data_IF_964156355487
#
_entry.id   IF_964156355487
#
_cell.length_a   1.000
_cell.length_b   1.000
_cell.length_c   1.000
_cell.angle_alpha   90.00
_cell.angle_beta   90.00
_cell.angle_gamma   90.00
#
_symmetry.space_group_name_H-M   'P 1'
#
loop_
_entity.id
_entity.type
_entity.pdbx_description
1 polymer ?
#
# COMPACT_ATOMS: atom_id res chain seq x y z
N UNK A 1 -5.84 6.69 -8.49
CA UNK A 1 -5.79 5.36 -7.67
C UNK A 1 -5.19 3.98 -9.27
N UNK A 2 -5.97 3.70 -9.78
CA UNK A 2 -5.95 2.56 -10.73
C UNK A 2 -5.22 3.81 -12.03
N UNK A 3 -4.90 4.72 -12.56
CA UNK A 3 -4.58 5.61 -13.29
C UNK A 3 -3.22 5.19 -12.94
N UNK A 4 -2.66 5.12 -11.56
CA UNK A 4 -1.25 5.90 -11.14
C UNK A 4 -0.63 4.19 -10.93
N UNK A 5 -1.20 3.21 -10.23
CA UNK A 5 -1.17 1.64 -10.34
C UNK A 5 -0.46 1.67 -11.62
N UNK A 6 -1.42 1.89 -13.09
CA UNK A 6 -1.09 1.35 -14.24
C UNK A 6 0.33 2.52 -14.95
N UNK A 7 0.56 3.14 -14.46
CA UNK A 7 2.37 4.23 -14.29
C UNK A 7 2.91 3.51 -13.76
N UNK A 8 2.63 2.92 -12.59
CA UNK A 8 3.65 1.77 -11.82
C UNK A 8 3.93 0.80 -12.78
N UNK A 9 2.85 0.00 -13.28
CA UNK A 9 3.26 -1.40 -13.94
C UNK A 9 3.97 -0.85 -15.58
N UNK A 10 3.57 0.41 -16.14
CA UNK A 10 4.60 0.76 -17.58
C UNK A 10 5.67 1.04 -17.02
N UNK A 11 6.02 1.70 -16.11
CA UNK A 11 7.15 2.12 -15.06
C UNK A 11 7.72 0.83 -14.80
N UNK A 12 7.55 0.14 -13.95
CA UNK A 12 7.99 -1.19 -13.46
C UNK A 12 8.21 -2.42 -15.37
N UNK A 13 7.57 -2.22 -15.85
CA UNK A 13 7.69 -3.06 -17.27
C UNK A 13 9.16 -2.23 -18.15
N UNK A 14 9.10 -1.15 -18.01
CA UNK A 14 10.39 -0.48 -18.78
C UNK A 14 11.57 -1.03 -17.70
N UNK A 15 11.72 -1.03 -16.33
CA UNK A 15 12.91 -1.30 -15.59
C UNK A 15 13.32 -2.90 -15.80
N UNK A 16 12.16 -3.42 -15.92
CA UNK A 16 12.17 -5.06 -16.03
C UNK A 16 12.80 -5.20 -17.58
N UNK A 17 12.39 -4.95 -18.51
CA UNK A 17 13.17 -4.71 -20.05
C UNK A 17 14.47 -4.31 -19.53
N UNK A 18 15.17 -3.25 -18.87
CA UNK A 18 16.24 -2.46 -18.92
C UNK A 18 17.00 -3.96 -18.12
N UNK A 19 16.74 -4.13 -16.94
CA UNK A 19 17.24 -5.29 -16.03
C UNK A 19 17.13 -6.78 -17.26
N UNK A 20 16.58 -6.87 -18.10
CA UNK A 20 17.00 -8.35 -19.41
C UNK A 20 17.73 -7.83 -19.74
N UNK A 21 18.29 -6.62 -20.25
CA UNK A 21 19.52 -6.28 -21.02
C UNK A 21 20.73 -6.33 -20.42
N UNK A 22 21.19 -6.46 -19.09
CA UNK A 22 22.16 -6.12 -18.18
C UNK A 22 21.76 -7.45 -16.95
N UNK A 23 22.16 -8.53 -17.50
CA UNK A 23 21.37 -9.47 -15.95
C UNK A 23 22.53 -9.26 -15.15
N UNK A 24 23.82 -8.42 -14.68
CA UNK A 24 24.36 -8.28 -13.59
C UNK A 24 23.47 -7.48 -13.12
N UNK A 25 22.83 -6.29 -13.53
CA UNK A 25 21.94 -5.64 -12.54
C UNK A 25 20.69 -6.55 -12.00
N UNK A 26 20.71 -7.88 -12.00
CA UNK A 26 19.42 -8.89 -11.31
C UNK A 26 20.21 -9.58 -9.71
N UNK A 27 21.69 -9.10 -9.52
CA UNK A 27 22.57 -9.66 -8.72
C UNK A 27 22.85 -8.63 -7.38
N UNK A 28 22.56 -7.64 -7.55
CA UNK A 28 22.66 -5.95 -7.29
C UNK A 28 21.03 -5.51 -6.47
N UNK A 29 20.38 -4.56 -5.64
CA UNK A 29 19.74 -4.01 -4.68
C UNK A 29 18.72 -3.62 -5.95
N UNK A 30 19.24 -3.77 -7.50
CA UNK A 30 17.76 -3.39 -8.28
C UNK A 30 16.90 -4.33 -8.73
N UNK A 31 17.59 -5.70 -8.02
CA UNK A 31 16.51 -6.65 -8.17
C UNK A 31 15.29 -6.45 -7.22
N UNK A 32 15.56 -6.27 -5.70
CA UNK A 32 14.97 -6.28 -4.91
C UNK A 32 14.03 -4.98 -4.76
N UNK A 33 14.90 -3.71 -5.40
CA UNK A 33 13.76 -2.50 -5.64
C UNK A 33 12.70 -2.91 -6.68
N UNK A 34 13.34 -3.68 -7.42
CA UNK A 34 11.72 -3.87 -8.80
C UNK A 34 10.78 -4.62 -8.35
N UNK A 35 11.08 -5.96 -7.68
CA UNK A 35 10.33 -6.58 -6.94
C UNK A 35 8.90 -5.85 -5.52
N UNK A 36 9.47 -5.14 -4.95
CA UNK A 36 9.09 -3.98 -4.08
C UNK A 36 8.49 -3.13 -5.16
N UNK A 37 8.64 -2.56 -6.07
CA UNK A 37 7.71 -1.33 -6.80
C UNK A 37 7.15 -2.08 -7.54
N UNK A 38 6.63 -3.05 -7.67
CA UNK A 38 5.54 -4.33 -8.47
C UNK A 38 4.84 -4.50 -7.64
N UNK A 39 5.41 -4.76 -6.05
CA UNK A 39 4.39 -5.30 -5.13
C UNK A 39 3.82 -4.02 -4.38
N UNK A 40 4.44 -3.22 -4.04
CA UNK A 40 3.70 -1.67 -3.57
C UNK A 40 3.17 -0.66 -4.55
N UNK A 41 3.87 -0.56 -5.68
CA UNK A 41 3.14 -0.19 -7.04
C UNK A 41 2.02 -0.43 -7.67
N UNK A 42 2.13 -1.67 -7.27
CA UNK A 42 0.95 -1.97 -8.74
C UNK A 42 0.04 -3.09 -7.16
N UNK A 43 0.33 -3.66 -6.67
CA UNK A 43 -0.41 -4.77 -5.81
C UNK A 43 -0.87 -3.82 -4.70
N UNK A 44 -0.34 -3.01 -3.71
CA UNK A 44 -0.35 -2.06 -2.76
C UNK A 44 -1.70 -0.55 -3.21
N UNK A 45 -0.62 -0.12 -4.19
CA UNK A 45 -1.90 1.12 -4.90
C UNK A 45 -3.22 0.11 -5.11
N UNK A 46 -3.02 -0.82 -5.96
CA UNK A 46 -4.54 -1.26 -6.16
C UNK A 46 -5.56 -1.65 -4.99
N UNK A 47 -4.85 -2.67 -3.88
CA UNK A 47 -5.63 -2.50 -2.98
C UNK A 47 -6.19 -1.29 -2.18
N UNK A 48 -5.05 -0.55 -1.92
CA UNK A 48 -5.62 0.74 -1.29
C UNK A 48 -6.98 1.50 -2.28
N UNK A 49 -6.68 1.97 -3.35
CA UNK A 49 -8.37 2.45 -4.69
C UNK A 49 -9.08 1.21 -3.76
N UNK A 50 -9.03 -0.02 -4.04
CA UNK A 50 -10.54 -0.70 -3.73
C UNK A 50 -11.05 -0.82 -1.86
N UNK A 51 -10.17 -0.63 -0.90
CA UNK A 51 -10.50 -0.10 -0.09
C UNK A 51 -11.29 1.40 0.01
N UNK A 52 -10.60 1.88 -0.51
CA UNK A 52 -11.18 3.61 -1.05
C UNK A 52 -12.51 3.89 -1.69
N UNK A 53 -12.70 2.85 -2.25
CA UNK A 53 -14.09 2.21 -3.25
C UNK A 53 -14.97 2.07 -2.42
N UNK A 54 -14.62 0.94 -1.63
CA UNK A 54 -15.28 0.05 -0.61
C UNK A 54 -15.98 0.80 0.67
N UNK A 55 -14.74 1.53 1.22
CA UNK A 55 -15.03 2.66 2.39
C UNK A 55 -16.50 3.33 2.48
N UNK A 56 -16.36 4.40 1.73
CA UNK A 56 -17.33 5.25 1.43
C UNK A 56 -18.87 4.50 1.10
N UNK A 57 -19.12 3.54 1.18
CA UNK A 57 -20.14 2.49 0.32
C UNK A 57 -20.67 2.40 1.21
N UNK A 58 -19.96 1.69 2.16
CA UNK A 58 -20.52 0.97 4.08
C UNK A 58 -21.07 1.78 4.74
N UNK A 59 -20.55 3.28 4.96
CA UNK A 59 -20.59 4.40 5.98
C UNK A 59 -21.27 5.74 5.23
N UNK A 60 -21.46 5.68 3.79
CA UNK A 60 -21.91 7.16 3.65
C UNK A 60 -21.31 8.06 3.83
N UNK A 61 -20.37 8.16 4.80
CA UNK A 61 -19.29 9.58 5.06
C UNK A 61 -17.98 9.59 4.19
N UNK A 62 -18.57 10.56 2.71
CA UNK A 62 -17.55 10.71 1.71
C UNK A 62 -16.75 12.02 2.55
N UNK A 63 -15.38 11.27 2.72
CA UNK A 63 -13.94 12.57 3.15
C UNK A 63 -12.56 12.63 2.06
N UNK A 64 -13.05 13.08 0.92
CA UNK A 64 -12.24 12.84 -0.13
C UNK A 64 -10.80 13.78 0.22
N UNK A 65 -10.46 14.37 0.82
CA UNK A 65 -9.37 15.38 1.18
C UNK A 65 -8.21 14.14 1.77
N UNK A 66 -8.85 13.27 3.13
CA UNK A 66 -8.09 12.46 3.51
C UNK A 66 -8.01 11.54 2.78
N UNK A 67 -8.46 11.14 1.73
CA UNK A 67 -8.43 9.83 0.79
C UNK A 67 -7.41 10.23 -0.02
N UNK A 68 -7.11 11.35 -0.98
CA UNK A 68 -5.99 12.24 -1.41
C UNK A 68 -4.64 12.20 -1.04
N UNK A 69 -5.19 12.54 0.09
CA UNK A 69 -3.26 12.82 1.24
C UNK A 69 -2.79 12.05 1.49
N UNK A 70 -3.39 10.63 2.30
CA UNK A 70 -3.23 9.38 2.76
C UNK A 70 -2.42 8.47 0.97
N UNK A 71 -3.57 8.69 -0.20
CA UNK A 71 -2.82 8.84 -1.38
C UNK A 71 -1.88 8.71 -1.42
N UNK A 72 -1.56 10.21 -1.79
CA UNK A 72 0.13 11.13 -1.83
C UNK A 72 0.78 10.84 -1.29
N UNK A 73 0.53 10.28 -0.05
CA UNK A 73 1.82 9.89 0.78
C UNK A 73 2.02 8.57 0.78
N UNK A 74 1.34 7.89 0.11
CA UNK A 74 1.66 6.25 -0.36
C UNK A 74 2.36 5.99 -1.03
N UNK A 75 1.60 7.04 -1.95
CA UNK A 75 2.32 7.10 -3.59
C UNK A 75 3.45 7.58 -3.32
N UNK A 76 3.92 8.61 -2.73
CA UNK A 76 5.42 9.03 -2.23
C UNK A 76 6.36 8.17 -1.73
N UNK A 77 5.90 7.49 -0.32
CA UNK A 77 7.09 6.57 0.18
C UNK A 77 7.09 5.51 -0.97
N UNK A 78 6.22 5.02 -1.82
CA UNK A 78 6.63 3.96 -2.47
C UNK A 78 8.14 3.90 -3.39
N UNK A 79 7.60 5.47 -4.36
CA UNK A 79 8.72 6.11 -4.69
C UNK A 79 10.14 6.28 -3.99
N UNK A 80 10.31 6.53 -3.00
CA UNK A 80 11.41 7.08 -2.05
C UNK A 80 11.99 5.67 -2.02
N UNK A 81 11.24 4.84 -1.82
CA UNK A 81 11.34 3.24 -1.27
C UNK A 81 11.87 2.55 -1.91
N UNK A 82 11.43 2.66 -3.17
CA UNK A 82 11.53 1.49 -4.71
C UNK A 82 12.81 2.63 -5.42
N UNK A 83 13.01 3.95 -4.92
CA UNK A 83 13.81 4.41 -6.15
C UNK A 83 15.24 4.57 -5.17
N UNK A 84 14.82 4.14 -3.99
CA UNK A 84 16.21 4.34 -3.17
C UNK A 84 16.82 3.13 -3.08
N UNK A 85 16.37 1.67 -3.57
CA UNK A 85 16.91 0.36 -4.33
C UNK A 85 17.27 0.83 -5.50
N UNK A 86 16.20 1.47 -6.62
CA UNK A 86 16.82 1.21 -7.86
C UNK A 86 18.28 1.53 -8.27
N UNK A 87 18.31 3.14 -7.49
CA UNK A 87 19.39 4.00 -7.48
C UNK A 87 20.45 3.10 -7.10
N UNK A 88 20.34 2.29 -5.87
CA UNK A 88 21.51 1.72 -5.18
C UNK A 88 22.19 0.77 -6.14
N UNK A 89 20.87 -0.37 -6.92
CA UNK A 89 21.25 -1.20 -7.71
C UNK A 89 22.43 -0.48 -8.62
N UNK A 90 22.17 0.69 -9.15
CA UNK A 90 22.61 1.21 -10.65
C UNK A 90 24.25 1.31 -10.12
N UNK A 91 24.67 1.92 -8.81
CA UNK A 91 25.39 2.52 -8.25
C UNK A 91 26.60 1.09 -7.68
N UNK A 92 25.79 0.15 -7.22
CA UNK A 92 26.36 -1.51 -6.77
C UNK A 92 27.02 -1.73 -8.29
N UNK A 93 26.14 -1.62 -8.81
CA UNK A 93 26.60 -2.59 -10.45
C UNK A 93 28.05 -1.27 -11.29
N UNK A 94 27.91 -0.50 -10.87
CA UNK A 94 28.73 0.34 -12.12
C UNK A 94 30.11 0.26 -10.75
N UNK A 95 30.27 0.28 -9.53
CA UNK A 95 30.95 -0.20 -8.65
C UNK A 95 31.69 -1.46 -8.84
N UNK A 96 30.91 -2.64 -9.17
CA UNK A 96 31.35 -3.93 -9.07
C UNK A 96 32.16 -3.93 -10.49
N UNK A 97 31.61 -2.86 -11.62
CA UNK A 97 32.20 -3.52 -12.64
C UNK A 97 33.52 -2.72 -12.64
N UNK A 98 34.13 -1.93 -12.04
CA UNK A 98 35.25 -1.03 -11.66
C UNK A 98 36.43 -1.36 -10.48
N UNK A 99 35.84 -2.69 -10.13
CA UNK A 99 36.95 -3.14 -9.66
C UNK A 99 37.19 -2.90 -8.57
N UNK A 100 36.24 -2.09 -7.47
CA UNK A 100 36.38 -1.52 -6.50
C UNK A 100 36.33 -2.70 -5.10
N UNK A 101 37.17 -2.30 -3.99
CA UNK A 101 37.04 -3.63 -3.24
C UNK A 101 34.88 -3.31 -2.52
N UNK A 102 34.94 -4.94 -2.34
CA UNK A 102 33.30 -4.90 -2.01
C UNK A 102 33.26 -4.21 -0.54
N UNK A 103 33.98 -4.35 -0.01
CA UNK A 103 33.90 -2.95 1.44
C UNK A 103 33.65 -1.63 1.34
N UNK A 104 33.91 -1.11 0.67
CA UNK A 104 33.76 0.31 -0.22
C UNK A 104 32.44 0.76 -0.38
N UNK A 105 32.20 -0.62 -1.76
CA UNK A 105 30.90 -0.79 -2.10
C UNK A 105 29.50 -0.67 -1.29
N UNK A 106 29.78 -1.70 -0.27
CA UNK A 106 28.87 -1.80 0.98
C UNK A 106 28.68 -0.67 1.62
N UNK A 107 29.94 0.12 2.01
CA UNK A 107 29.42 1.24 2.70
C UNK A 107 29.22 2.23 2.33
N UNK A 108 28.88 2.19 0.88
CA UNK A 108 28.54 3.33 -0.26
C UNK A 108 26.57 2.80 -0.21
N UNK A 109 26.49 1.15 -0.39
CA UNK A 109 25.11 0.95 0.03
C UNK A 109 24.68 1.48 0.99
N UNK A 110 25.42 1.56 1.99
CA UNK A 110 24.49 1.92 3.47
C UNK A 110 23.73 3.28 3.33
N UNK A 111 23.68 4.17 2.66
CA UNK A 111 23.27 5.09 2.68
C UNK A 111 22.11 5.10 2.30
N UNK A 112 21.50 4.11 0.98
CA UNK A 112 20.46 4.16 -0.03
C UNK A 112 19.75 3.16 1.11
N UNK A 113 20.36 1.98 2.20
CA UNK A 113 19.30 1.69 2.82
C UNK A 113 18.74 2.26 3.98
N UNK A 114 19.70 3.37 4.21
CA UNK A 114 18.83 4.49 5.51
C UNK A 114 17.71 5.36 4.40
N UNK A 115 17.81 5.48 3.46
CA UNK A 115 16.82 6.23 2.51
C UNK A 115 15.53 4.90 2.09
N UNK A 116 15.82 3.89 2.24
CA UNK A 116 14.68 2.93 2.05
C UNK A 116 14.06 2.77 3.19
N UNK A 117 14.80 2.56 4.72
CA UNK A 117 13.83 2.91 5.86
C UNK A 117 13.32 4.11 5.60
N UNK A 118 13.57 5.15 5.76
CA UNK A 118 12.64 6.27 5.57
C UNK A 118 11.41 6.32 4.15
N UNK A 119 11.28 5.32 3.51
CA UNK A 119 10.83 5.37 2.69
C UNK A 119 9.37 3.67 3.26
N UNK A 120 10.41 2.64 3.93
CA UNK A 120 9.07 2.30 4.52
C UNK A 120 8.37 2.65 5.99
N UNK A 121 9.08 3.37 6.85
CA UNK A 121 8.09 4.15 7.70
C UNK A 121 7.16 4.96 7.20
N UNK A 122 7.26 6.17 6.24
CA UNK A 122 6.53 6.61 5.51
C UNK A 122 5.15 6.03 4.78
N UNK A 123 5.54 4.91 4.27
CA UNK A 123 4.59 3.77 4.39
C UNK A 123 3.69 2.78 5.31
N UNK A 124 4.56 2.88 6.53
CA UNK A 124 4.13 2.09 7.63
C UNK A 124 2.60 3.33 8.42
N UNK A 125 3.33 5.02 8.10
CA UNK A 125 2.24 5.77 8.75
C UNK A 125 1.15 6.13 7.57
N UNK A 126 1.05 5.85 6.32
CA UNK A 126 0.23 5.80 5.24
C UNK A 126 -0.72 4.52 5.38
N UNK A 127 -0.04 3.66 5.96
CA UNK A 127 -0.94 2.02 6.18
C UNK A 127 -1.47 2.02 7.57
N UNK A 128 -1.07 2.61 8.47
CA UNK A 128 -1.97 2.73 9.95
C UNK A 128 -3.06 3.69 9.44
N UNK A 129 -2.59 5.25 9.12
CA UNK A 129 -3.56 6.01 8.62
C UNK A 129 -4.96 5.39 7.95
N UNK A 130 -4.75 4.41 7.28
CA UNK A 130 -6.18 3.72 6.49
C UNK A 130 -6.58 2.74 7.36
N UNK A 131 -5.71 1.91 8.16
CA UNK A 131 -6.24 0.81 9.23
C UNK A 131 -6.87 1.39 10.26
N UNK A 132 -6.38 2.65 10.95
CA UNK A 132 -7.12 3.49 11.76
C UNK A 132 -9.26 4.28 11.34
N UNK A 133 -8.51 4.17 10.14
CA UNK A 133 -10.28 4.11 9.16
C UNK A 133 -11.05 3.45 9.41
N UNK A 134 -10.49 2.23 8.77
CA UNK A 134 -11.57 0.92 8.76
C UNK A 134 -11.46 0.38 9.66
N UNK A 135 -10.44 0.77 11.17
CA UNK A 135 -10.70 0.12 12.15
C UNK A 135 -12.35 0.90 13.13
N UNK A 136 -12.06 2.53 13.10
CA UNK A 136 -13.17 3.16 13.09
C UNK A 136 -14.77 2.76 12.78
N UNK A 137 -14.62 2.39 11.01
CA UNK A 137 -15.98 1.82 10.64
C UNK A 137 -16.21 0.41 11.34
N UNK A 138 -15.42 -0.37 11.70
CA UNK A 138 -16.17 -1.48 11.96
C UNK A 138 -16.37 -1.15 13.94
N UNK A 139 -15.71 -0.87 14.16
CA UNK A 139 -16.24 -0.40 15.48
C UNK A 139 -17.47 0.35 15.56
N UNK A 140 -18.13 1.37 14.41
CA UNK A 140 -18.91 1.92 14.57
C UNK A 140 -20.20 0.76 14.01
N UNK A 141 -19.96 0.39 12.61
CA UNK A 141 -20.50 -0.91 12.53
C UNK A 141 -20.78 -1.98 13.88
N UNK A 142 -19.87 -2.50 14.14
CA UNK A 142 -19.89 -3.08 16.08
C UNK A 142 -21.21 -2.73 16.68
N UNK A 143 -21.01 -1.29 16.93
CA UNK A 143 -21.99 -0.24 17.79
C UNK A 143 -23.34 -0.52 17.32
N UNK A 144 -23.28 -0.12 16.15
CA UNK A 144 -25.06 -0.45 15.66
C UNK A 144 -25.39 -1.46 15.43
N UNK A 145 -24.60 -2.86 15.09
CA UNK A 145 -24.90 -4.04 15.12
C UNK A 145 -24.99 -4.62 17.00
N UNK A 146 -24.34 -4.06 17.52
CA UNK A 146 -24.76 -4.13 19.39
C UNK A 146 -26.61 -3.59 19.42
N UNK A 147 -26.40 -2.65 19.27
CA UNK A 147 -28.16 -1.90 19.25
C UNK A 147 -28.58 -2.17 18.50
N UNK A 148 -28.98 -2.74 17.59
CA UNK A 148 -29.60 -4.05 17.12
C UNK A 148 -30.16 -5.22 17.57
N UNK A 149 -29.32 -5.79 17.57
CA UNK A 149 -29.16 -7.02 18.85
C UNK A 149 -29.31 -7.03 20.24
N UNK A 150 -29.14 -5.85 21.15
CA UNK A 150 -29.91 -5.54 22.22
C UNK A 150 -31.27 -4.65 21.82
N UNK A 151 -31.79 -4.37 20.45
CA UNK A 151 -33.02 -3.85 20.58
C UNK A 151 -34.36 -4.92 20.41
N UNK A 152 -34.01 -6.10 20.67
CA UNK A 152 -34.96 -7.33 19.52
C UNK A 152 -35.66 -7.62 21.15
N UNK A 153 -35.61 -6.72 22.05
CA UNK A 153 -36.70 -7.11 22.84
C UNK A 153 -38.22 -6.38 22.95
N UNK A 154 -38.52 -6.25 21.33
CA UNK A 154 -40.13 -5.23 21.01
C UNK A 154 -41.20 -7.01 20.82
N UNK A 155 -41.78 -6.82 22.05
CA UNK A 155 -42.70 -7.73 21.93
C UNK A 155 -43.58 -8.25 21.03
N UNK A 156 -43.66 -9.02 20.40
CA UNK A 156 -44.22 -9.38 19.32
C UNK A 156 -45.31 -9.50 19.77
N UNK A 157 -46.86 -8.31 19.47
CA UNK A 157 -47.91 -8.40 19.43
C UNK A 157 -48.59 -9.20 18.44
N UNK A 158 -48.53 -10.36 18.94
CA UNK A 158 -49.86 -11.21 18.23
C UNK A 158 -51.30 -10.76 18.59
N UNK A 159 -52.13 -10.34 16.97
CA UNK A 159 -52.80 -10.13 17.02
C UNK A 159 -53.61 -11.17 17.52
N UNK A 160 -54.43 -11.34 18.26
CA UNK A 160 -55.31 -12.57 18.48
C UNK A 160 -56.08 -12.54 17.39
N UNK A 161 -56.25 -13.34 16.21
CA UNK A 161 -57.09 -14.04 15.37
C UNK A 161 -58.07 -14.56 16.14
N UNK A 162 -59.49 -13.53 16.59
CA UNK A 162 -60.55 -14.52 16.34
C UNK A 162 -61.50 -15.22 15.71
N UNK A 163 -61.60 -16.61 16.46
CA UNK A 163 -62.87 -17.22 15.67
C UNK A 163 -63.43 -17.05 14.18
N UNK A 164 -63.36 -17.89 13.84
CA UNK A 164 -64.33 -18.77 12.62
C UNK A 164 -64.46 -20.43 13.03
N UNK A 165 -65.03 -20.84 13.42
CA UNK A 165 -65.43 -22.21 13.66
C UNK A 165 -67.34 -21.81 14.41
#
# INVERSE_FOLDING_TARGET
YFKTSLLFLALSGVFAIFAAFVPQLRLTLFGEGLEQFMLYGVVGLALFGAIHYLAPRLTGVENDRFVCLSGRMITIGILIYAGAFLVGGIFQQHKLVSSVPFAEVMNSTKMFLRLSTIGILLLMIGNAAILWRVAGLLREWCRTCCKCCCAEEMPVKLKPAEAAR
#
